data_IF_662700236013
#
_entry.id   IF_662700236013
#
_cell.length_a   1.000
_cell.length_b   1.000
_cell.length_c   1.000
_cell.angle_alpha   90.00
_cell.angle_beta   90.00
_cell.angle_gamma   90.00
#
_symmetry.space_group_name_H-M   'P 1'
#
loop_
_entity.id
_entity.type
_entity.pdbx_description
1 polymer ?
#
# COMPACT_ATOMS: atom_id res chain seq x y z
N UNK A 1 31.10 12.43 31.63
CA UNK A 1 29.85 13.55 32.60
C UNK A 1 30.74 14.72 33.20
N UNK A 2 31.38 14.13 34.66
CA UNK A 2 32.07 15.48 35.03
C UNK A 2 33.04 16.32 34.20
N UNK A 3 33.66 15.80 33.37
CA UNK A 3 34.28 16.40 32.18
C UNK A 3 33.93 17.23 31.26
N UNK A 4 32.52 16.75 31.50
CA UNK A 4 31.59 17.91 30.68
C UNK A 4 31.27 18.90 31.20
N UNK A 5 30.66 18.51 32.18
CA UNK A 5 30.21 19.78 33.39
C UNK A 5 31.35 21.02 33.55
N UNK A 6 32.55 20.07 33.59
CA UNK A 6 33.72 21.48 34.06
C UNK A 6 33.71 21.88 32.53
N UNK A 7 33.15 22.00 31.57
CA UNK A 7 33.42 22.55 30.34
C UNK A 7 32.38 23.36 30.28
N UNK A 8 31.29 22.79 30.91
CA UNK A 8 30.04 23.59 30.63
C UNK A 8 29.05 23.47 31.91
N UNK A 9 29.29 24.23 32.97
CA UNK A 9 29.24 24.71 34.30
C UNK A 9 27.21 24.63 34.59
N UNK A 10 26.76 25.25 33.25
CA UNK A 10 25.59 25.51 33.67
C UNK A 10 24.53 24.35 33.12
N UNK A 11 25.04 23.12 32.61
CA UNK A 11 24.52 21.80 32.97
C UNK A 11 24.85 21.11 33.78
N UNK A 12 24.11 20.92 34.85
CA UNK A 12 24.25 19.85 35.76
C UNK A 12 25.08 18.34 35.59
N UNK A 13 25.75 17.59 36.40
CA UNK A 13 26.13 16.55 36.45
C UNK A 13 25.38 15.74 35.67
N UNK A 14 24.32 15.39 36.97
CA UNK A 14 22.95 14.56 36.64
C UNK A 14 22.84 14.92 35.07
N UNK A 15 22.38 15.68 34.83
CA UNK A 15 21.48 16.18 33.42
C UNK A 15 22.45 15.80 32.35
N UNK A 16 23.90 15.74 32.38
CA UNK A 16 24.65 15.76 31.15
C UNK A 16 24.73 13.82 31.29
N UNK A 17 24.68 13.58 32.70
CA UNK A 17 24.84 11.46 32.81
C UNK A 17 23.19 11.29 32.21
N UNK A 18 22.13 11.99 32.50
CA UNK A 18 21.12 11.66 31.72
C UNK A 18 20.76 11.69 30.25
N UNK A 19 21.63 12.69 30.04
CA UNK A 19 21.44 13.14 28.26
C UNK A 19 22.60 11.97 27.10
N UNK A 20 23.72 11.53 28.21
CA UNK A 20 24.71 10.59 27.47
C UNK A 20 23.93 9.22 27.71
N UNK A 21 23.37 8.89 28.48
CA UNK A 21 22.84 7.51 28.97
C UNK A 21 21.34 7.25 28.77
N UNK A 22 20.96 8.44 27.83
CA UNK A 22 19.49 8.30 27.49
C UNK A 22 18.85 8.10 26.08
N UNK A 23 20.08 7.14 25.61
CA UNK A 23 19.92 6.17 24.33
C UNK A 23 18.80 5.45 24.33
N UNK A 24 18.39 4.89 25.74
CA UNK A 24 16.63 3.70 25.70
C UNK A 24 16.04 5.16 25.67
N UNK A 25 15.50 6.30 25.62
CA UNK A 25 14.29 7.38 25.25
C UNK A 25 13.90 7.52 24.61
N UNK A 26 14.74 6.65 22.97
CA UNK A 26 14.13 6.04 21.88
C UNK A 26 13.14 4.97 21.96
N UNK A 27 12.65 4.84 23.12
CA UNK A 27 10.82 4.66 23.07
C UNK A 27 10.11 5.50 22.87
N UNK A 28 9.47 5.13 21.85
CA UNK A 28 8.33 6.24 21.36
C UNK A 28 7.50 6.89 22.26
N UNK A 29 8.04 7.89 23.25
CA UNK A 29 7.28 9.06 23.94
C UNK A 29 6.98 10.04 22.70
N UNK A 30 5.80 9.63 22.10
CA UNK A 30 4.83 10.65 21.77
C UNK A 30 4.51 11.43 23.07
N UNK A 31 5.33 12.18 23.30
CA UNK A 31 4.71 13.58 23.94
C UNK A 31 3.47 14.01 24.74
N UNK A 32 3.01 13.23 25.58
CA UNK A 32 1.28 13.92 25.24
C UNK A 32 1.53 15.68 25.33
N UNK A 33 0.07 15.44 23.85
CA UNK A 33 0.40 17.00 23.96
C UNK A 33 0.10 17.96 25.63
N UNK A 34 1.15 18.54 25.48
CA UNK A 34 1.14 19.55 26.77
C UNK A 34 0.32 20.81 26.76
N UNK A 35 -0.18 21.21 27.97
CA UNK A 35 -1.05 22.08 27.99
C UNK A 35 -0.73 23.28 27.90
N UNK A 36 0.47 23.69 27.74
CA UNK A 36 1.25 24.96 26.93
C UNK A 36 0.78 24.59 25.71
N UNK A 37 0.94 23.81 24.78
CA UNK A 37 1.14 23.69 23.44
C UNK A 37 -0.72 23.47 22.72
N UNK A 38 -1.10 23.29 23.60
CA UNK A 38 -3.08 23.10 23.60
C UNK A 38 -3.30 24.72 23.69
N UNK A 39 -3.25 25.14 24.40
CA UNK A 39 -2.70 26.76 24.87
C UNK A 39 -2.54 27.46 23.76
N UNK A 40 -1.49 27.17 23.04
CA UNK A 40 -0.79 28.09 21.70
C UNK A 40 -1.70 27.76 20.48
N UNK A 41 -2.32 26.76 20.53
CA UNK A 41 -2.82 26.34 19.63
C UNK A 41 -4.22 26.92 19.38
N UNK A 42 -4.97 27.20 20.69
CA UNK A 42 -6.05 27.78 20.93
C UNK A 42 -5.86 29.30 20.56
N UNK A 43 -4.64 29.69 21.40
CA UNK A 43 -4.58 31.59 20.95
C UNK A 43 -4.14 31.89 19.86
N UNK A 44 -3.09 30.94 19.24
CA UNK A 44 -3.07 31.23 18.03
C UNK A 44 -3.91 31.14 16.47
N UNK A 45 -5.20 30.54 17.31
CA UNK A 45 -6.57 30.59 16.31
C UNK A 45 -7.23 31.75 16.69
N UNK A 46 -7.44 32.22 17.96
CA UNK A 46 -8.28 33.49 18.52
C UNK A 46 -7.39 34.62 17.42
N UNK A 47 -5.98 34.59 18.13
CA UNK A 47 -5.51 36.24 17.46
C UNK A 47 -5.92 36.28 16.03
N UNK A 48 -5.60 34.88 14.82
CA UNK A 48 -5.79 35.01 13.78
C UNK A 48 -7.03 35.07 13.14
N UNK A 49 -8.55 34.80 13.95
CA UNK A 49 -9.39 35.54 13.50
C UNK A 49 -9.86 36.52 13.90
N UNK A 50 -8.95 37.18 14.53
CA UNK A 50 -8.94 39.08 14.63
C UNK A 50 -8.22 39.84 13.45
N UNK A 51 -7.92 38.98 12.24
CA UNK A 51 -7.04 39.22 10.98
C UNK A 51 -7.96 39.50 10.07
N UNK A 52 -7.71 40.62 9.68
CA UNK A 52 -8.87 41.03 8.19
C UNK A 52 -8.82 40.06 7.23
N UNK A 53 -9.92 39.76 6.66
CA UNK A 53 -9.91 39.13 5.39
C UNK A 53 -9.38 39.81 3.95
N UNK A 54 -8.04 38.73 3.85
CA UNK A 54 -6.85 39.30 2.60
C UNK A 54 -5.68 39.51 3.65
N UNK A 55 -5.68 39.47 4.73
CA UNK A 55 -4.35 39.73 5.04
C UNK A 55 -3.82 38.60 5.66
N UNK A 56 -2.05 38.21 5.17
CA UNK A 56 -1.58 36.91 5.60
C UNK A 56 -1.62 36.83 7.16
N UNK A 57 -2.00 35.45 7.63
CA UNK A 57 -1.76 35.21 9.03
C UNK A 57 -0.69 35.52 9.72
N UNK A 58 -0.83 35.87 11.14
CA UNK A 58 0.69 35.88 12.13
C UNK A 58 1.02 34.57 12.22
N UNK A 59 2.08 34.27 12.07
CA UNK A 59 3.40 32.96 12.05
C UNK A 59 3.47 32.82 14.17
N UNK A 60 2.99 31.76 14.67
CA UNK A 60 3.15 30.99 15.46
C UNK A 60 4.75 31.96 16.19
N UNK A 61 5.66 31.89 15.73
CA UNK A 61 6.43 32.83 16.36
C UNK A 61 6.50 34.14 16.84
N UNK A 62 5.81 35.07 16.05
CA UNK A 62 5.56 36.18 16.09
C UNK A 62 4.21 36.59 17.02
N UNK A 63 3.73 35.37 17.35
CA UNK A 63 2.66 36.16 18.53
C UNK A 63 3.19 35.14 19.92
N UNK A 64 4.40 34.24 19.86
CA UNK A 64 5.07 33.35 20.72
C UNK A 64 5.18 33.87 22.03
N UNK A 65 6.07 35.08 22.02
CA UNK A 65 5.76 35.89 23.80
C UNK A 65 4.52 36.48 23.95
N UNK A 66 3.79 37.03 23.46
CA UNK A 66 2.32 37.66 23.80
C UNK A 66 1.55 36.64 24.21
N UNK A 67 1.45 35.18 24.01
CA UNK A 67 0.79 34.82 23.87
C UNK A 67 1.46 33.25 25.25
N UNK A 68 2.50 33.43 25.39
CA UNK A 68 3.59 32.80 26.85
C UNK A 68 3.54 34.01 27.75
N UNK A 69 3.58 35.24 27.95
CA UNK A 69 3.26 36.12 28.64
C UNK A 69 1.92 35.83 29.38
N UNK A 70 0.29 36.14 28.80
CA UNK A 70 -0.34 35.14 29.06
C UNK A 70 -0.73 34.23 29.83
N UNK A 71 0.28 33.13 29.23
CA UNK A 71 -0.11 31.38 30.17
C UNK A 71 0.48 31.79 31.59
N UNK A 72 1.93 32.90 31.56
CA UNK A 72 2.23 32.71 32.75
C UNK A 72 1.20 33.80 33.54
N UNK A 73 0.06 34.73 33.65
CA UNK A 73 -0.42 35.41 33.84
C UNK A 73 -1.85 34.65 34.74
N UNK A 74 -2.26 33.34 33.84
CA UNK A 74 -3.25 32.62 34.48
C UNK A 74 -2.89 31.81 35.68
N UNK A 75 -3.70 31.66 36.30
CA UNK A 75 -3.76 30.68 37.44
C UNK A 75 -3.73 29.19 36.82
N UNK A 76 -3.76 27.96 37.84
CA UNK A 76 -3.27 26.39 37.58
C UNK A 76 -5.11 26.51 36.89
N UNK A 77 -5.63 26.04 38.14
CA UNK A 77 -7.22 26.01 37.22
C UNK A 77 -7.71 27.35 36.28
N UNK A 78 -6.99 27.94 36.03
CA UNK A 78 -7.63 29.01 34.60
C UNK A 78 -7.15 27.80 33.45
N UNK A 79 -5.94 27.61 33.30
CA UNK A 79 -5.20 26.94 32.77
C UNK A 79 -5.69 25.43 32.83
N UNK A 80 -6.34 25.01 33.49
CA UNK A 80 -6.67 23.68 33.29
C UNK A 80 -8.17 23.14 32.44
N UNK A 81 -8.96 24.64 32.94
CA UNK A 81 -10.66 24.95 32.23
C UNK A 81 -10.28 25.46 30.39
N UNK A 82 -9.11 25.88 30.26
CA UNK A 82 -8.94 26.87 29.38
C UNK A 82 -8.15 25.50 28.10
N UNK A 83 -7.88 24.65 28.41
CA UNK A 83 -7.42 23.47 27.67
C UNK A 83 -7.78 22.14 27.51
N UNK A 84 -8.51 21.64 28.71
CA UNK A 84 -9.09 20.19 28.45
C UNK A 84 -10.01 20.02 27.51
N UNK A 85 -10.69 21.55 26.81
CA UNK A 85 -11.43 20.61 25.14
C UNK A 85 -10.53 20.79 24.16
N UNK A 86 -9.23 21.59 24.38
CA UNK A 86 -8.68 21.31 23.26
C UNK A 86 -7.74 20.28 23.28
N UNK A 87 -7.02 19.63 24.19
CA UNK A 87 -6.44 18.71 25.01
C UNK A 87 -7.28 17.47 23.82
N UNK A 88 -8.13 16.94 24.59
CA UNK A 88 -9.33 16.19 24.03
C UNK A 88 -9.04 16.24 22.26
N UNK A 89 -9.26 17.50 21.70
CA UNK A 89 -9.51 17.38 20.23
C UNK A 89 -8.12 17.43 19.25
N UNK A 90 -6.75 17.59 20.23
CA UNK A 90 -5.46 17.34 19.89
C UNK A 90 -5.46 15.98 19.75
N UNK A 91 -5.52 15.02 20.87
CA UNK A 91 -5.51 13.72 21.13
C UNK A 91 -6.42 12.82 20.40
N UNK A 92 -7.25 13.48 19.92
CA UNK A 92 -8.22 12.77 18.65
C UNK A 92 -7.62 13.00 17.39
N UNK A 93 -7.08 14.51 16.98
CA UNK A 93 -6.27 14.86 15.82
C UNK A 93 -4.99 13.63 15.57
N UNK A 94 -4.51 13.49 17.21
CA UNK A 94 -3.34 12.70 16.49
C UNK A 94 -3.50 11.13 16.17
N UNK A 95 -4.62 10.31 16.84
CA UNK A 95 -5.07 9.54 16.69
C UNK A 95 -5.70 9.06 15.01
N UNK A 96 -5.93 10.36 15.07
CA UNK A 96 -6.89 9.95 13.42
C UNK A 96 -5.12 10.87 12.59
N UNK A 97 -4.56 11.23 12.76
CA UNK A 97 -3.19 11.46 12.05
C UNK A 97 -2.79 9.72 11.91
N UNK A 98 -2.47 8.79 13.10
CA UNK A 98 -1.53 7.81 12.53
C UNK A 98 -2.59 6.61 11.92
N UNK A 99 -4.41 6.66 11.86
CA UNK A 99 -4.91 5.60 11.05
C UNK A 99 -5.58 6.78 10.00
N UNK A 100 -5.51 7.51 9.73
CA UNK A 100 -6.09 8.52 8.68
C UNK A 100 -5.22 8.30 7.32
N UNK A 101 -6.33 8.53 6.10
CA UNK A 101 -5.75 8.51 5.16
C UNK A 101 -5.53 9.41 4.44
N UNK A 102 -4.11 10.24 4.34
CA UNK A 102 -3.65 11.58 4.43
C UNK A 102 -4.53 11.95 2.81
N UNK A 103 -4.81 13.11 2.74
CA UNK A 103 -5.45 13.50 2.13
C UNK A 103 -4.53 14.33 1.21
N UNK A 104 -3.23 14.70 1.11
CA UNK A 104 -2.18 14.80 0.56
C UNK A 104 -0.80 13.51 -0.30
N UNK A 105 -1.08 13.30 -0.88
CA UNK A 105 -0.11 12.15 -1.78
C UNK A 105 1.36 12.57 -1.12
N UNK A 106 2.09 13.96 -0.79
CA UNK A 106 3.18 14.47 -0.91
C UNK A 106 3.42 13.92 0.83
N UNK A 107 2.48 14.86 1.68
CA UNK A 107 2.48 14.73 3.02
C UNK A 107 2.51 12.75 3.50
N UNK A 108 1.92 12.29 2.40
CA UNK A 108 1.44 10.65 3.32
C UNK A 108 2.87 9.87 2.70
N UNK A 109 3.60 10.50 1.18
CA UNK A 109 4.83 9.90 1.23
C UNK A 109 5.87 10.51 1.92
N UNK A 110 6.17 11.07 2.39
CA UNK A 110 7.16 12.34 3.53
C UNK A 110 7.12 11.42 4.65
N UNK A 111 5.29 11.17 5.21
CA UNK A 111 5.79 10.51 6.72
C UNK A 111 5.90 8.82 6.53
N UNK A 112 5.82 8.00 5.18
CA UNK A 112 6.37 7.03 5.27
C UNK A 112 7.71 6.49 5.06
N UNK A 113 8.43 7.80 4.41
CA UNK A 113 9.78 7.73 4.32
C UNK A 113 10.47 7.93 5.53
N UNK A 114 10.05 8.79 6.35
CA UNK A 114 11.01 9.64 7.67
C UNK A 114 10.55 7.81 8.80
N UNK A 115 9.50 7.43 8.65
CA UNK A 115 8.96 6.31 9.63
C UNK A 115 9.56 5.14 8.92
N UNK A 116 9.99 4.64 7.81
CA UNK A 116 10.64 3.72 6.94
C UNK A 116 12.46 3.40 7.39
N UNK A 117 13.24 4.91 7.64
CA UNK A 117 14.20 5.44 7.91
C UNK A 117 14.45 5.06 9.29
N UNK A 118 12.58 5.01 10.42
CA UNK A 118 13.74 4.85 11.63
C UNK A 118 13.18 3.23 11.78
N UNK A 119 12.46 2.50 10.70
CA UNK A 119 12.38 1.23 11.02
C UNK A 119 14.29 0.54 10.46
N UNK A 120 14.31 1.40 9.09
CA UNK A 120 16.34 0.68 9.25
C UNK A 120 16.78 0.98 10.30
N UNK A 121 17.13 2.08 10.84
CA UNK A 121 17.94 2.70 11.68
C UNK A 121 17.44 1.54 13.04
N UNK A 122 16.79 1.19 13.56
CA UNK A 122 16.23 0.08 14.30
C UNK A 122 16.91 -1.66 14.05
N UNK A 123 16.53 -1.63 12.57
CA UNK A 123 17.18 -2.87 11.61
C UNK A 123 18.54 -2.93 11.88
N UNK A 124 19.63 -1.94 11.69
CA UNK A 124 21.03 -2.13 11.56
C UNK A 124 21.21 -2.13 13.19
N UNK A 125 20.99 -1.16 14.01
CA UNK A 125 20.96 -1.79 15.57
C UNK A 125 20.97 -2.83 16.07
N UNK A 126 20.21 -3.45 15.63
CA UNK A 126 19.07 -5.35 15.62
C UNK A 126 20.41 -6.02 15.12
N UNK A 127 21.36 -5.61 14.07
CA UNK A 127 21.93 -6.39 12.69
C UNK A 127 23.30 -6.45 13.79
N UNK A 128 23.66 -5.29 14.23
CA UNK A 128 24.87 -4.87 14.73
C UNK A 128 25.05 -5.67 16.54
N UNK A 129 24.03 -5.73 17.07
CA UNK A 129 23.64 -6.79 18.17
C UNK A 129 23.53 -7.85 18.37
N UNK A 130 23.23 -8.59 17.40
CA UNK A 130 22.43 -10.09 17.42
C UNK A 130 23.07 -10.74 16.34
N UNK A 131 23.64 -9.92 15.32
CA UNK A 131 24.04 -10.51 14.10
C UNK A 131 22.74 -11.02 13.02
N UNK A 132 21.36 -10.62 13.67
CA UNK A 132 20.26 -10.87 12.71
C UNK A 132 20.34 -10.29 11.48
N UNK A 133 20.19 -11.11 10.52
CA UNK A 133 20.06 -10.47 9.08
C UNK A 133 18.55 -9.87 8.44
N UNK A 134 18.13 -8.71 7.82
CA UNK A 134 17.14 -8.26 7.48
C UNK A 134 17.27 -7.75 6.18
N UNK A 135 15.90 -7.98 5.62
CA UNK A 135 15.53 -7.31 4.68
C UNK A 135 13.71 -6.71 4.74
N UNK A 136 13.97 -5.15 4.64
CA UNK A 136 12.58 -4.64 4.77
C UNK A 136 12.40 -4.07 2.98
N UNK A 137 11.44 -4.37 2.53
CA UNK A 137 11.04 -3.75 1.31
C UNK A 137 9.34 -3.43 1.63
N UNK A 138 9.17 -2.06 1.24
CA UNK A 138 7.88 -1.39 1.47
C UNK A 138 7.65 -0.16 -0.10
N UNK A 139 6.08 -0.78 -0.28
CA UNK A 139 5.81 -0.63 -1.61
C UNK A 139 4.69 0.59 -1.01
N UNK A 140 4.53 1.48 -2.32
CA UNK A 140 3.37 1.88 -2.29
C UNK A 140 1.92 0.89 -2.44
N UNK A 141 0.53 1.16 -1.69
CA UNK A 141 -0.54 0.69 -1.28
C UNK A 141 -1.26 1.02 -2.39
N UNK A 142 -1.34 1.99 -3.30
CA UNK A 142 -2.11 3.26 -4.59
C UNK A 142 -1.15 3.35 -5.28
N UNK A 143 -1.94 4.15 -6.65
CA UNK A 143 -1.30 5.18 -7.25
C UNK A 143 -1.53 6.44 -7.40
N UNK A 144 -2.22 6.85 -6.18
CA UNK A 144 -2.33 7.86 -5.76
C UNK A 144 -1.13 8.50 -4.99
N UNK A 145 -0.16 7.35 -4.26
CA UNK A 145 0.81 7.79 -4.03
C UNK A 145 1.67 7.85 -4.88
N UNK A 146 2.78 8.98 -4.71
CA UNK A 146 4.14 8.83 -5.57
C UNK A 146 4.97 8.63 -4.73
N UNK A 147 6.05 7.48 -4.62
CA UNK A 147 7.13 7.22 -4.47
C UNK A 147 7.87 5.99 -4.85
N UNK A 148 8.89 6.08 -4.97
CA UNK A 148 9.64 4.56 -5.37
C UNK A 148 9.55 3.51 -4.24
N UNK A 149 9.22 2.45 -4.24
CA UNK A 149 9.66 1.50 -3.09
C UNK A 149 10.86 1.54 -2.19
N UNK A 150 10.59 1.20 -1.00
CA UNK A 150 11.71 1.54 0.06
C UNK A 150 12.30 0.49 0.17
N UNK A 151 13.61 -0.01 0.04
CA UNK A 151 13.96 -1.17 0.23
C UNK A 151 15.85 -0.88 1.23
N UNK A 152 15.80 -1.43 1.80
CA UNK A 152 17.15 -1.81 2.73
C UNK A 152 17.59 -3.45 3.34
N UNK A 153 18.44 -3.59 2.89
CA UNK A 153 19.30 -4.71 3.62
C UNK A 153 20.34 -4.52 4.26
N UNK A 154 20.29 -5.29 5.54
CA UNK A 154 21.36 -5.12 6.66
C UNK A 154 22.61 -5.30 6.32
N UNK A 155 22.62 -6.24 5.29
CA UNK A 155 24.38 -6.46 4.76
C UNK A 155 24.09 -6.81 2.87
N UNK A 156 25.14 -7.21 2.68
CA UNK A 156 25.53 -7.32 1.22
C UNK A 156 25.26 -9.09 1.49
N UNK A 157 25.10 -10.16 2.85
CA UNK A 157 24.63 -11.33 2.26
C UNK A 157 23.56 -11.51 2.25
N UNK A 158 22.55 -10.68 2.83
CA UNK A 158 21.38 -10.70 2.56
C UNK A 158 20.84 -10.81 0.52
N UNK A 159 21.85 -9.34 0.43
CA UNK A 159 21.66 -9.05 -1.31
C UNK A 159 22.16 -10.56 -1.88
N UNK A 160 23.20 -11.22 -1.79
CA UNK A 160 23.77 -12.19 -2.24
C UNK A 160 22.91 -13.49 -2.41
N UNK A 161 21.98 -13.64 -0.96
CA UNK A 161 21.41 -14.85 -0.83
C UNK A 161 20.30 -14.74 -2.37
N UNK A 162 19.38 -13.87 -2.28
CA UNK A 162 18.65 -13.54 -3.13
C UNK A 162 19.08 -13.39 -4.48
N UNK A 163 20.23 -12.84 -4.75
CA UNK A 163 20.90 -13.09 -6.04
C UNK A 163 21.34 -14.55 -6.44
N UNK A 164 21.82 -15.17 -5.78
CA UNK A 164 22.16 -16.96 -5.65
C UNK A 164 21.00 -18.15 -5.58
N UNK A 165 19.63 -17.43 -4.67
CA UNK A 165 18.38 -18.28 -4.31
C UNK A 165 17.63 -17.88 -5.67
N UNK A 166 17.39 -16.15 -5.83
CA UNK A 166 16.36 -16.15 -6.66
C UNK A 166 16.44 -15.86 -7.86
N UNK A 167 17.60 -15.76 -8.14
CA UNK A 167 18.38 -15.17 -9.02
C UNK A 167 17.92 -13.42 -9.79
N UNK A 168 17.77 -12.81 -8.32
CA UNK A 168 17.20 -11.49 -8.50
C UNK A 168 17.81 -10.65 -7.47
N UNK A 169 17.73 -9.13 -7.71
CA UNK A 169 18.40 -8.09 -6.72
C UNK A 169 16.88 -7.76 -6.28
N UNK A 170 16.78 -7.95 -4.36
CA UNK A 170 16.11 -7.28 -3.58
C UNK A 170 15.73 -5.52 -4.59
N UNK A 171 16.35 -4.53 -4.87
CA UNK A 171 15.77 -3.22 -5.16
C UNK A 171 15.04 -3.85 -6.53
N UNK A 172 15.05 -4.60 -7.32
CA UNK A 172 14.20 -4.95 -8.24
C UNK A 172 12.74 -6.07 -7.78
N UNK A 173 12.87 -6.70 -7.11
CA UNK A 173 11.94 -7.38 -6.01
C UNK A 173 11.30 -6.26 -5.65
N UNK A 174 11.70 -5.54 -4.94
CA UNK A 174 10.48 -4.51 -4.65
C UNK A 174 9.81 -3.81 -5.67
N UNK A 175 10.30 -3.37 -6.96
CA UNK A 175 9.95 -2.73 -7.76
C UNK A 175 9.18 -3.56 -8.79
N UNK A 176 9.17 -4.71 -8.61
CA UNK A 176 7.99 -5.63 -8.96
C UNK A 176 6.68 -5.64 -7.85
N UNK A 177 7.32 -5.80 -6.61
CA UNK A 177 6.22 -6.18 -5.84
C UNK A 177 5.31 -4.55 -5.56
N UNK A 178 5.75 -3.38 -6.28
CA UNK A 178 5.06 -1.95 -5.80
C UNK A 178 4.76 -2.00 -6.94
N UNK A 179 5.16 -2.60 -7.93
CA UNK A 179 4.11 -2.51 -9.36
C UNK A 179 2.68 -3.64 -9.39
N UNK A 180 2.91 -4.20 -8.65
CA UNK A 180 1.88 -5.44 -8.16
C UNK A 180 1.12 -5.14 -7.01
N UNK A 181 1.49 -4.22 -6.33
CA UNK A 181 0.29 -3.62 -5.27
C UNK A 181 -0.70 -2.67 -5.67
N UNK A 182 0.19 -1.66 -6.78
CA UNK A 182 -0.47 -0.55 -7.39
C UNK A 182 -1.33 -1.05 -8.64
N UNK A 183 -1.13 -2.35 -9.73
CA UNK A 183 -1.57 -2.75 -10.76
C UNK A 183 -2.23 -4.05 -10.52
N UNK A 184 -1.96 -4.74 -9.31
CA UNK A 184 -2.24 -6.40 -9.93
C UNK A 184 -1.28 -7.12 -10.80
N UNK A 185 -1.44 -8.18 -10.76
CA UNK A 185 -0.75 -9.04 -12.22
C UNK A 185 -0.50 -7.91 -13.07
N UNK A 186 -0.54 -6.99 -13.42
CA UNK A 186 -0.74 -6.65 -14.56
C UNK A 186 0.30 -5.44 -14.66
N UNK A 187 0.88 -5.20 -13.68
CA UNK A 187 1.92 -4.28 -12.96
C UNK A 187 3.20 -5.12 -12.93
N UNK A 188 3.29 -6.33 -12.86
CA UNK A 188 4.32 -7.25 -13.21
C UNK A 188 4.46 -7.69 -14.67
N UNK A 189 3.89 -7.48 -15.61
CA UNK A 189 4.59 -7.85 -16.99
C UNK A 189 5.16 -7.12 -17.37
N UNK A 190 6.51 -7.58 -17.69
CA UNK A 190 7.48 -6.81 -18.59
C UNK A 190 6.98 -5.93 -19.94
N UNK A 191 6.50 -7.06 -20.60
CA UNK A 191 5.35 -6.85 -21.92
C UNK A 191 3.73 -6.69 -22.04
N UNK A 192 3.50 -5.68 -22.52
CA UNK A 192 2.20 -6.18 -23.12
C UNK A 192 2.20 -7.38 -23.69
N UNK A 193 2.70 -8.05 -24.62
CA UNK A 193 2.93 -9.26 -25.07
C UNK A 193 2.08 -10.37 -23.87
N UNK A 194 3.45 -10.33 -22.65
CA UNK A 194 3.11 -11.23 -21.97
C UNK A 194 1.78 -10.92 -20.55
N UNK A 195 1.17 -9.80 -20.77
CA UNK A 195 0.14 -9.76 -20.26
C UNK A 195 -0.87 -10.61 -21.24
N UNK A 196 -0.90 -10.19 -22.34
CA UNK A 196 -2.17 -10.87 -23.42
C UNK A 196 -1.64 -12.63 -23.46
N UNK A 197 -0.32 -13.11 -23.21
CA UNK A 197 0.20 -14.53 -23.71
C UNK A 197 -0.62 -14.79 -22.10
N UNK A 198 -0.57 -14.20 -20.90
CA UNK A 198 -1.05 -14.99 -19.63
C UNK A 198 -2.63 -14.91 -19.66
N UNK A 199 -3.30 -13.97 -19.72
CA UNK A 199 -4.85 -14.00 -19.87
C UNK A 199 -5.38 -14.90 -21.44
N UNK A 200 -4.61 -15.10 -21.97
CA UNK A 200 -5.08 -16.03 -23.20
C UNK A 200 -5.36 -17.73 -22.70
N UNK A 201 -3.82 -17.76 -21.84
CA UNK A 201 -4.37 -18.99 -21.07
C UNK A 201 -4.57 -19.22 -19.59
N UNK A 202 -4.86 -18.11 -19.50
CA UNK A 202 -5.54 -18.16 -18.04
C UNK A 202 -7.41 -18.69 -18.33
N UNK A 203 -7.43 -17.56 -19.66
CA UNK A 203 -9.26 -18.13 -20.00
C UNK A 203 -9.42 -19.35 -20.76
N UNK A 204 -7.93 -19.72 -21.72
CA UNK A 204 -8.59 -21.14 -21.95
C UNK A 204 -8.40 -22.36 -21.12
N UNK A 205 -7.94 -22.14 -19.87
CA UNK A 205 -7.96 -22.72 -18.74
C UNK A 205 -9.56 -23.44 -18.55
N UNK A 206 -9.88 -21.81 -17.82
CA UNK A 206 -11.40 -21.56 -17.44
C UNK A 206 -12.22 -22.30 -18.13
N UNK A 207 -12.42 -22.08 -19.59
CA UNK A 207 -12.82 -22.74 -20.59
C UNK A 207 -13.10 -24.00 -20.44
N UNK A 208 -12.01 -24.72 -20.66
CA UNK A 208 -11.32 -25.77 -20.52
C UNK A 208 -11.95 -26.78 -19.18
N UNK A 209 -12.29 -25.92 -17.92
CA UNK A 209 -12.50 -26.34 -16.66
C UNK A 209 -13.71 -26.79 -16.61
N UNK A 210 -14.34 -25.36 -17.26
CA UNK A 210 -16.16 -25.40 -17.65
C UNK A 210 -16.53 -26.80 -18.24
N UNK A 211 -15.81 -26.68 -19.82
CA UNK A 211 -16.24 -27.57 -20.37
C UNK A 211 -16.21 -29.18 -19.91
N UNK A 212 -15.28 -29.42 -18.85
CA UNK A 212 -15.21 -30.90 -18.53
C UNK A 212 -16.35 -31.37 -17.55
N UNK A 213 -16.58 -29.85 -17.05
CA UNK A 213 -17.69 -30.23 -16.21
C UNK A 213 -19.10 -30.57 -16.85
N UNK A 214 -18.96 -30.55 -17.78
CA UNK A 214 -20.50 -29.94 -18.40
C UNK A 214 -20.32 -30.98 -19.55
N UNK A 215 -19.22 -31.70 -19.74
CA UNK A 215 -18.79 -32.72 -20.82
C UNK A 215 -18.30 -33.99 -19.44
N UNK A 216 -18.53 -35.31 -20.20
CA UNK A 216 -18.55 -36.50 -19.37
C UNK A 216 -17.21 -37.06 -18.70
N UNK A 217 -16.97 -36.82 -17.58
CA UNK A 217 -15.68 -36.59 -17.31
C UNK A 217 -14.85 -37.95 -18.30
N UNK A 218 -13.69 -37.47 -18.75
CA UNK A 218 -12.85 -38.63 -19.69
C UNK A 218 -12.34 -37.77 -21.01
N UNK A 219 -12.64 -36.95 -21.10
CA UNK A 219 -12.44 -36.22 -22.55
C UNK A 219 -11.01 -35.49 -22.15
N UNK A 220 -10.20 -36.23 -23.13
CA UNK A 220 -8.85 -35.71 -23.65
C UNK A 220 -9.19 -34.88 -24.83
N UNK A 221 -9.17 -33.63 -24.36
CA UNK A 221 -9.52 -32.69 -25.47
C UNK A 221 -8.13 -31.84 -25.71
N UNK A 222 -7.04 -32.38 -26.51
CA UNK A 222 -5.71 -31.47 -26.66
C UNK A 222 -6.20 -30.36 -27.62
N UNK A 223 -7.19 -30.47 -28.12
CA UNK A 223 -7.20 -29.10 -29.63
C UNK A 223 -8.62 -29.65 -29.88
N UNK A 224 -9.39 -28.28 -29.73
CA UNK A 224 -10.84 -28.08 -29.90
C UNK A 224 -11.19 -26.94 -29.73
N UNK A 225 -10.34 -25.67 -30.33
CA UNK A 225 -11.08 -24.51 -29.95
C UNK A 225 -11.79 -23.90 -31.32
N UNK A 226 -11.80 -24.00 -32.07
CA UNK A 226 -11.86 -23.87 -33.63
C UNK A 226 -12.03 -24.27 -34.89
N UNK A 227 -11.26 -25.21 -35.29
CA UNK A 227 -11.41 -26.03 -36.52
C UNK A 227 -12.26 -27.31 -36.07
N UNK A 228 -12.53 -27.48 -35.15
CA UNK A 228 -13.44 -28.98 -34.89
C UNK A 228 -14.14 -28.73 -33.68
N UNK A 229 -14.45 -27.97 -33.00
CA UNK A 229 -15.11 -27.87 -32.26
C UNK A 229 -16.97 -28.46 -32.24
N UNK A 230 -17.50 -27.78 -33.56
CA UNK A 230 -18.90 -28.42 -33.99
C UNK A 230 -18.88 -29.85 -34.25
N UNK A 231 -17.62 -30.53 -35.14
CA UNK A 231 -17.52 -32.22 -35.54
C UNK A 231 -17.00 -32.58 -34.29
N UNK A 232 -16.61 -32.50 -33.29
CA UNK A 232 -16.05 -33.14 -31.95
C UNK A 232 -16.86 -33.16 -30.56
N UNK A 233 -17.40 -32.10 -30.57
CA UNK A 233 -18.09 -31.67 -29.68
C UNK A 233 -19.84 -31.67 -29.89
N UNK A 234 -20.10 -30.50 -30.71
CA UNK A 234 -21.38 -30.37 -31.00
C UNK A 234 -22.07 -31.33 -31.41
N UNK A 235 -21.39 -32.57 -32.50
CA UNK A 235 -21.75 -33.21 -33.44
C UNK A 235 -21.87 -34.50 -32.26
N UNK A 236 -20.87 -34.65 -31.41
CA UNK A 236 -21.11 -35.94 -30.85
C UNK A 236 -21.31 -35.99 -29.49
N UNK A 237 -21.51 -34.85 -28.72
CA UNK A 237 -22.20 -34.48 -27.44
C UNK A 237 -23.54 -33.81 -27.43
N UNK A 238 -24.08 -33.05 -28.26
CA UNK A 238 -24.93 -32.37 -28.47
C UNK A 238 -24.59 -30.61 -27.35
N UNK A 239 -23.48 -30.69 -27.29
CA UNK A 239 -22.81 -29.44 -26.89
C UNK A 239 -22.79 -27.82 -27.64
N UNK A 240 -23.39 -27.09 -27.17
CA UNK A 240 -22.97 -25.98 -27.87
C UNK A 240 -22.58 -24.52 -26.34
N UNK A 241 -22.45 -23.73 -27.19
CA UNK A 241 -21.50 -22.59 -26.19
C UNK A 241 -23.04 -21.38 -26.45
N UNK A 242 -23.57 -21.05 -25.74
CA UNK A 242 -25.09 -20.09 -25.39
C UNK A 242 -23.88 -18.30 -24.88
N UNK A 243 -24.38 -17.30 -25.65
CA UNK A 243 -24.30 -16.08 -25.40
C UNK A 243 -22.52 -15.90 -25.39
N UNK A 244 -21.93 -16.52 -26.51
CA UNK A 244 -20.95 -16.08 -26.98
C UNK A 244 -20.08 -14.04 -27.11
N UNK A 245 -19.56 -13.65 -26.74
CA UNK A 245 -19.69 -12.26 -26.02
C UNK A 245 -18.83 -11.52 -27.10
N UNK A 246 -18.04 -12.17 -28.19
CA UNK A 246 -17.45 -11.78 -29.20
C UNK A 246 -18.35 -11.83 -30.60
N UNK A 247 -17.62 -10.96 -31.99
CA UNK A 247 -18.42 -11.30 -33.16
C UNK A 247 -18.26 -11.96 -33.78
N UNK A 248 -17.32 -13.29 -33.11
CA UNK A 248 -16.55 -14.58 -34.26
C UNK A 248 -16.52 -15.19 -32.84
N UNK A 249 -16.55 -16.89 -32.85
CA UNK A 249 -16.31 -17.82 -32.09
C UNK A 249 -14.98 -18.14 -32.58
N UNK A 250 -14.24 -18.02 -31.71
CA UNK A 250 -12.25 -18.03 -32.11
C UNK A 250 -11.85 -18.15 -30.53
N UNK A 251 -10.52 -19.22 -30.60
CA UNK A 251 -10.09 -19.51 -29.61
C UNK A 251 -9.14 -18.53 -29.34
N UNK A 252 -9.20 -18.31 -27.59
CA UNK A 252 -8.74 -17.19 -27.03
C UNK A 252 -7.32 -16.84 -27.63
N UNK A 253 -6.45 -17.67 -27.95
CA UNK A 253 -5.21 -17.73 -28.44
C UNK A 253 -5.26 -16.71 -29.44
N UNK A 254 -5.96 -17.08 -30.62
CA UNK A 254 -6.21 -16.09 -31.80
C UNK A 254 -6.89 -14.84 -31.57
N UNK A 255 -7.18 -14.10 -30.29
CA UNK A 255 -7.57 -12.71 -29.39
C UNK A 255 -6.79 -12.04 -30.06
N UNK A 256 -6.93 -10.92 -30.38
CA UNK A 256 -5.70 -10.06 -30.63
C UNK A 256 -5.62 -8.67 -29.72
N UNK A 257 -6.84 -8.19 -29.20
CA UNK A 257 -7.35 -7.39 -27.99
C UNK A 257 -7.02 -7.86 -26.49
N UNK A 258 -6.37 -6.92 -25.90
CA UNK A 258 -6.94 -6.81 -24.17
C UNK A 258 -8.55 -6.95 -23.67
N UNK A 259 -9.17 -5.89 -24.16
CA UNK A 259 -9.98 -5.79 -23.91
C UNK A 259 -11.11 -6.92 -24.63
N UNK A 260 -10.90 -7.23 -26.06
CA UNK A 260 -11.58 -8.43 -26.14
C UNK A 260 -11.30 -9.54 -25.43
N UNK A 261 -10.04 -9.90 -24.72
CA UNK A 261 -10.18 -10.79 -23.62
C UNK A 261 -10.37 -10.60 -22.16
N UNK A 262 -10.79 -9.52 -21.86
CA UNK A 262 -10.98 -8.57 -20.74
C UNK A 262 -12.72 -9.43 -20.72
N UNK A 263 -13.22 -8.94 -21.78
CA UNK A 263 -14.84 -8.95 -22.23
C UNK A 263 -15.03 -10.69 -21.90
N UNK A 264 -14.03 -11.47 -22.82
CA UNK A 264 -14.32 -12.60 -22.72
C UNK A 264 -13.99 -13.31 -21.34
N UNK A 265 -13.21 -13.18 -20.55
CA UNK A 265 -12.89 -13.82 -19.01
C UNK A 265 -14.15 -13.01 -18.15
N UNK A 266 -14.57 -12.35 -18.48
CA UNK A 266 -15.38 -11.78 -17.72
C UNK A 266 -17.03 -12.48 -18.10
N UNK A 267 -17.70 -12.71 -19.25
CA UNK A 267 -18.22 -13.35 -19.57
C UNK A 267 -18.57 -14.71 -19.23
N UNK A 268 -17.10 -15.24 -19.51
CA UNK A 268 -17.11 -16.52 -18.63
C UNK A 268 -16.80 -16.80 -17.00
N UNK A 269 -16.18 -16.14 -16.42
CA UNK A 269 -16.31 -16.33 -15.17
C UNK A 269 -17.60 -15.78 -14.44
N UNK A 270 -18.46 -15.34 -14.88
CA UNK A 270 -19.86 -14.37 -14.33
C UNK A 270 -21.08 -15.42 -14.77
N UNK A 271 -20.84 -16.46 -15.83
CA UNK A 271 -21.42 -17.76 -16.36
C UNK A 271 -22.67 -17.01 -17.35
N UNK A 272 -22.36 -15.91 -17.68
CA UNK A 272 -23.10 -15.25 -18.84
C UNK A 272 -22.86 -16.12 -20.44
N UNK A 273 -21.72 -16.51 -20.87
CA UNK A 273 -21.13 -17.67 -21.38
C UNK A 273 -20.95 -18.90 -20.90
N UNK A 274 -21.52 -19.47 -21.18
CA UNK A 274 -21.40 -21.11 -20.86
C UNK A 274 -22.03 -21.93 -21.76
N UNK A 275 -21.75 -23.30 -21.50
CA UNK A 275 -21.93 -24.46 -22.08
C UNK A 275 -23.40 -24.83 -22.27
N UNK A 276 -24.13 -25.24 -23.30
CA UNK A 276 -25.35 -25.57 -22.69
C UNK A 276 -25.60 -27.21 -23.75
N UNK A 277 -25.39 -28.10 -22.52
CA UNK A 277 -25.91 -29.43 -23.59
C UNK A 277 -27.62 -29.55 -24.04
N UNK A 278 -27.44 -29.81 -25.58
CA UNK A 278 -29.13 -30.11 -25.99
C UNK A 278 -29.62 -31.36 -25.49
N UNK A 279 -31.03 -31.24 -24.95
CA UNK A 279 -32.01 -32.61 -25.54
C UNK A 279 -31.77 -33.62 -26.43
N UNK A 280 -31.73 -34.42 -25.98
CA UNK A 280 -32.15 -35.59 -27.77
C UNK A 280 -33.11 -35.01 -28.72
N UNK A 281 -33.88 -34.33 -28.42
CA UNK A 281 -34.67 -33.70 -29.70
C UNK A 281 -34.33 -32.52 -30.30
N UNK A 282 -33.49 -31.39 -29.75
CA UNK A 282 -32.53 -30.43 -29.57
C UNK A 282 -31.85 -31.21 -30.52
N UNK A 283 -31.13 -31.84 -30.05
CA UNK A 283 -29.74 -32.21 -30.83
C UNK A 283 -29.71 -33.32 -32.25
N UNK A 284 -31.44 -33.55 -32.41
CA UNK A 284 -31.39 -34.17 -33.58
C UNK A 284 -32.56 -33.45 -34.44
N UNK A 285 -32.32 -32.21 -34.62
CA UNK A 285 -33.38 -31.21 -34.85
C UNK A 285 -32.16 -30.19 -35.53
N UNK A 286 -30.74 -30.41 -34.86
CA UNK A 286 -29.61 -29.50 -35.37
C UNK A 286 -28.61 -30.10 -36.27
#
# INVERSE_FOLDING_TARGET
AAEIHERFPQLSVDLIVTDIFQSERLQSATKDVGRYSAFVSLESKRLNAEVPEGQPRRKVHEMSSEIAAKWREMSEEEKDVATKGELAHLRDRRANKEIGEHRVPAAAAHDSFLTLERVQENLERLNIRTGDEHLLISTRGSNKVFHKPFVFASSDRVVEFFNNAYKDVPTEMGYRMDAFMVSGVEGLARTQVQVLTKLKKDISQLIFRKLRKNALAGLRLDEWFTSVFIESITRRYGIIVKNWPLPEFKNPSSVGTKTELDILWNAWNTDATHFYRMTSSEHSEW
#
